data_IF_197091591687
#
_entry.id   IF_197091591687
#
_cell.length_a   1.000
_cell.length_b   1.000
_cell.length_c   1.000
_cell.angle_alpha   90.00
_cell.angle_beta   90.00
_cell.angle_gamma   90.00
#
_symmetry.space_group_name_H-M   'P 1'
#
loop_
_entity.id
_entity.type
_entity.pdbx_description
1 polymer ?
#
# COMPACT_ATOMS: atom_id res chain seq x y z
N UNK A 1 19.91 -32.06 -29.90
CA UNK A 1 18.40 -31.30 -30.11
C UNK A 1 19.02 -29.83 -29.16
N UNK A 2 19.49 -28.48 -29.63
CA UNK A 2 19.42 -27.53 -29.05
C UNK A 2 18.99 -26.78 -27.99
N UNK A 3 19.33 -26.39 -27.05
CA UNK A 3 18.75 -26.00 -26.04
C UNK A 3 18.03 -24.66 -26.40
N UNK A 4 16.41 -24.98 -26.26
CA UNK A 4 15.86 -23.44 -26.56
C UNK A 4 15.87 -22.20 -25.56
N UNK A 5 16.94 -21.54 -25.01
CA UNK A 5 17.29 -20.44 -23.96
C UNK A 5 15.97 -19.44 -25.60
N UNK A 6 14.84 -19.10 -24.49
CA UNK A 6 14.21 -17.96 -24.90
C UNK A 6 15.16 -16.62 -24.51
N UNK A 7 15.64 -16.43 -25.43
CA UNK A 7 16.29 -14.67 -25.06
C UNK A 7 14.91 -13.72 -24.93
N UNK A 8 15.17 -13.32 -23.58
CA UNK A 8 14.02 -12.48 -22.86
C UNK A 8 14.02 -11.02 -23.80
N UNK A 9 12.76 -10.10 -24.42
CA UNK A 9 13.09 -9.37 -24.85
C UNK A 9 13.73 -8.18 -23.96
N UNK A 10 14.86 -7.88 -24.62
CA UNK A 10 16.11 -6.92 -23.83
C UNK A 10 15.27 -5.35 -24.52
N UNK A 11 14.52 -4.91 -23.44
CA UNK A 11 14.61 -3.35 -23.31
C UNK A 11 15.62 -2.28 -23.50
N UNK A 12 15.92 -1.56 -24.64
CA UNK A 12 17.12 -1.03 -24.10
C UNK A 12 17.25 0.59 -23.28
N UNK A 13 16.17 0.56 -22.91
CA UNK A 13 15.46 1.99 -21.97
C UNK A 13 15.75 1.21 -20.63
N UNK A 14 16.56 2.26 -19.75
CA UNK A 14 15.97 1.94 -18.26
C UNK A 14 14.69 2.29 -17.59
N UNK A 15 14.19 1.92 -17.16
CA UNK A 15 13.01 2.02 -16.43
C UNK A 15 13.41 1.71 -14.88
N UNK A 16 13.09 3.17 -13.96
CA UNK A 16 12.93 2.79 -12.47
C UNK A 16 12.52 2.20 -12.02
N UNK A 17 10.95 1.73 -12.36
CA UNK A 17 9.56 1.14 -12.07
C UNK A 17 9.70 -0.78 -12.50
N UNK A 18 9.38 -1.01 -11.23
CA UNK A 18 8.57 -2.73 -12.03
C UNK A 18 7.40 -3.06 -11.02
N UNK A 19 5.99 -3.25 -11.50
CA UNK A 19 5.20 -3.53 -11.16
C UNK A 19 5.36 -5.09 -10.54
N UNK A 20 5.63 -5.15 -9.47
CA UNK A 20 5.42 -6.28 -8.50
C UNK A 20 4.14 -7.11 -8.29
N UNK A 21 3.02 -6.15 -9.11
CA UNK A 21 1.67 -7.23 -9.17
C UNK A 21 0.71 -6.85 -7.57
N UNK A 22 -0.15 -8.17 -7.21
CA UNK A 22 -0.42 -8.60 -6.11
C UNK A 22 -1.79 -7.80 -5.70
N UNK A 23 -2.45 -7.58 -4.98
CA UNK A 23 -3.64 -7.15 -4.62
C UNK A 23 -3.78 -7.09 -3.25
N UNK A 24 -4.27 -5.80 -2.67
CA UNK A 24 -4.28 -5.89 -1.86
C UNK A 24 -6.47 -4.98 -1.30
N UNK A 25 -7.05 -5.44 -0.25
CA UNK A 25 -8.11 -4.75 0.00
C UNK A 25 -8.22 -4.37 2.14
N UNK A 26 -9.60 -3.09 1.68
CA UNK A 26 -9.68 -3.12 3.21
C UNK A 26 -10.88 -2.89 3.55
N UNK A 27 -12.00 -3.17 4.44
CA UNK A 27 -12.75 -2.93 4.67
C UNK A 27 -13.38 -2.35 6.16
N UNK A 28 -13.68 -1.00 6.35
CA UNK A 28 -14.35 -0.29 7.58
C UNK A 28 -15.52 -1.09 8.18
N UNK A 29 -15.28 -1.38 9.11
CA UNK A 29 -16.90 -1.95 10.19
C UNK A 29 -17.05 -0.94 11.07
N UNK A 30 -18.27 -1.45 11.76
CA UNK A 30 -18.76 -0.16 13.03
C UNK A 30 -17.27 0.18 14.35
N UNK A 31 -16.64 -0.76 14.42
CA UNK A 31 -16.09 -0.86 15.32
C UNK A 31 -14.20 -1.53 15.17
N UNK A 32 -14.84 -2.19 14.09
CA UNK A 32 -13.26 -2.70 13.42
C UNK A 32 -12.77 -2.50 12.04
N UNK A 33 -11.79 -2.45 12.14
CA UNK A 33 -10.91 -2.27 10.31
C UNK A 33 -10.65 -3.83 9.89
N UNK A 34 -10.67 -4.36 8.84
CA UNK A 34 -9.86 -5.22 7.92
C UNK A 34 -8.99 -5.02 6.80
N UNK A 35 -7.71 -5.23 7.00
CA UNK A 35 -6.84 -5.16 5.65
C UNK A 35 -6.32 -6.49 5.41
N UNK A 36 -6.58 -6.76 4.37
CA UNK A 36 -5.66 -8.13 3.57
C UNK A 36 -4.87 -8.00 2.35
N UNK A 37 -3.88 -8.70 2.47
CA UNK A 37 -3.06 -8.25 0.95
C UNK A 37 -2.44 -10.13 0.57
N UNK A 38 -2.09 -10.16 -0.86
CA UNK A 38 -1.88 -11.27 -0.96
C UNK A 38 -0.02 -11.25 -1.14
N UNK A 39 0.41 -12.57 -0.70
CA UNK A 39 1.77 -12.13 -0.30
C UNK A 39 2.60 -12.61 -1.17
N UNK A 40 2.15 -13.07 -2.37
CA UNK A 40 2.85 -13.15 -3.93
C UNK A 40 4.07 -12.15 -4.99
N UNK A 41 5.05 -11.93 -4.89
CA UNK A 41 5.70 -10.80 -5.78
C UNK A 41 5.96 -11.27 -7.16
N UNK A 42 6.05 -10.83 -8.05
CA UNK A 42 6.29 -11.50 -9.29
C UNK A 42 6.76 -10.55 -10.03
N UNK A 43 7.54 -10.69 -11.22
CA UNK A 43 8.16 -10.08 -12.21
C UNK A 43 7.80 -10.13 -13.44
N UNK A 44 7.11 -9.55 -14.39
CA UNK A 44 6.94 -9.97 -15.68
C UNK A 44 6.24 -11.38 -15.73
N UNK A 45 6.65 -12.60 -16.03
CA UNK A 45 6.24 -13.68 -16.41
C UNK A 45 6.71 -14.72 -14.64
N UNK A 46 7.70 -14.34 -14.26
CA UNK A 46 8.48 -14.78 -13.01
C UNK A 46 8.17 -14.44 -11.88
N UNK A 47 7.90 -15.77 -10.99
CA UNK A 47 6.95 -15.46 -9.12
C UNK A 47 8.96 -15.53 -8.88
N UNK A 48 9.31 -14.27 -8.36
CA UNK A 48 10.35 -13.72 -7.56
C UNK A 48 9.97 -14.53 -5.83
N UNK A 49 9.06 -14.57 -5.22
CA UNK A 49 8.82 -15.33 -3.79
C UNK A 49 7.17 -15.39 -4.06
N UNK A 50 6.85 -16.43 -3.33
CA UNK A 50 5.49 -17.14 -2.91
C UNK A 50 5.08 -15.83 -1.39
N UNK A 51 5.87 -15.44 -0.49
CA UNK A 51 5.89 -14.87 0.63
C UNK A 51 6.42 -13.43 0.63
N UNK A 52 6.08 -12.37 0.42
CA UNK A 52 6.04 -11.07 0.53
C UNK A 52 4.79 -10.51 0.80
N UNK A 53 4.90 -10.02 2.20
CA UNK A 53 3.24 -9.35 3.07
C UNK A 53 3.41 -8.06 2.37
N UNK A 54 2.23 -7.73 2.14
CA UNK A 54 2.11 -6.40 1.75
C UNK A 54 0.98 -5.33 2.76
N UNK A 55 0.89 -5.77 3.78
CA UNK A 55 0.33 -5.18 5.07
C UNK A 55 1.01 -4.90 5.91
N UNK A 56 1.37 -4.02 6.62
CA UNK A 56 2.25 -3.72 7.52
C UNK A 56 1.47 -3.04 8.94
N UNK A 57 1.77 -3.35 10.45
CA UNK A 57 1.56 -2.65 10.90
C UNK A 57 2.13 -1.34 11.32
N UNK A 58 1.60 -0.18 11.80
CA UNK A 58 2.41 1.09 11.75
C UNK A 58 2.22 1.41 13.44
N UNK A 59 0.59 0.61 13.93
CA UNK A 59 1.11 1.10 15.49
C UNK A 59 0.11 0.13 15.83
N UNK A 60 -0.53 -0.02 17.09
CA UNK A 60 -1.75 -0.92 17.92
C UNK A 60 -3.00 -0.03 17.20
N UNK A 61 -3.18 0.73 16.60
CA UNK A 61 -4.65 0.86 15.62
C UNK A 61 -4.75 1.07 14.18
N UNK A 62 -3.21 0.99 13.92
CA UNK A 62 -3.37 1.58 12.29
C UNK A 62 -2.14 0.78 11.49
N UNK A 63 -3.07 0.16 10.00
CA UNK A 63 -2.51 -0.61 9.59
C UNK A 63 -2.19 -0.65 7.74
N UNK A 64 -0.88 -0.24 7.57
CA UNK A 64 -0.93 0.44 6.00
C UNK A 64 -0.74 -1.06 5.27
N UNK A 65 -1.32 -0.99 3.97
CA UNK A 65 -1.04 -2.13 3.20
C UNK A 65 -0.85 -1.07 1.87
N UNK A 66 0.43 -1.66 1.25
CA UNK A 66 0.87 -0.91 0.01
C UNK A 66 1.00 -2.17 -0.83
N UNK A 67 0.78 -1.44 -2.45
CA UNK A 67 0.52 -2.23 -3.63
C UNK A 67 1.38 -1.34 -4.82
N UNK A 68 2.17 -1.84 -6.02
CA UNK A 68 2.97 -1.50 -6.84
C UNK A 68 3.98 -1.94 -6.98
N UNK A 69 5.23 -0.94 -6.59
CA UNK A 69 6.55 -0.97 -6.68
C UNK A 69 6.66 -1.86 -5.49
N UNK A 70 7.70 -2.56 -5.29
CA UNK A 70 7.89 -3.75 -3.86
C UNK A 70 9.03 -2.58 -3.63
N UNK A 71 9.67 -1.94 -3.74
CA UNK A 71 11.06 -1.56 -3.51
C UNK A 71 10.86 -0.07 -2.72
N UNK A 72 9.77 0.30 -4.06
CA UNK A 72 9.04 1.43 -2.97
C UNK A 72 8.18 1.65 -1.78
N UNK A 73 7.64 0.53 -2.09
CA UNK A 73 6.51 0.48 -0.90
C UNK A 73 7.72 0.26 0.44
N UNK A 74 8.22 -1.05 0.28
CA UNK A 74 9.05 -0.93 1.09
C UNK A 74 9.60 0.09 1.95
N UNK A 75 10.43 0.93 0.77
CA UNK A 75 11.09 1.93 1.54
C UNK A 75 10.17 3.11 2.24
N UNK A 76 9.13 3.08 1.81
CA UNK A 76 7.84 4.12 2.04
C UNK A 76 7.22 3.67 3.56
N UNK A 77 7.18 2.65 3.75
CA UNK A 77 6.72 2.14 4.94
C UNK A 77 7.85 2.34 5.82
N UNK A 78 9.26 2.19 5.45
CA UNK A 78 10.28 2.60 6.27
C UNK A 78 10.12 4.01 6.82
N UNK A 79 9.63 4.86 5.81
CA UNK A 79 9.62 6.00 6.78
C UNK A 79 8.86 6.74 7.09
N UNK A 80 7.42 6.19 6.54
CA UNK A 80 6.52 6.04 7.52
C UNK A 80 6.57 5.97 9.24
N UNK A 81 7.08 4.83 9.59
CA UNK A 81 7.13 4.55 10.69
C UNK A 81 7.95 5.53 11.61
N UNK A 82 9.07 5.69 10.77
CA UNK A 82 10.24 6.51 11.41
C UNK A 82 9.68 7.80 11.66
N UNK A 83 8.67 8.46 10.88
CA UNK A 83 8.09 9.51 11.24
C UNK A 83 6.99 9.53 12.30
N UNK A 84 6.21 8.32 12.62
CA UNK A 84 5.44 7.67 13.62
C UNK A 84 6.11 7.96 14.96
N UNK A 85 7.45 7.42 14.69
CA UNK A 85 8.53 7.17 16.33
C UNK A 85 9.00 9.04 16.16
N UNK A 86 9.12 9.21 15.12
CA UNK A 86 9.42 10.98 15.92
C UNK A 86 8.53 11.64 16.54
N UNK A 87 7.24 11.51 15.62
CA UNK A 87 5.60 12.14 16.44
C UNK A 87 5.38 11.68 17.82
N UNK A 88 5.59 10.29 18.00
CA UNK A 88 5.79 9.71 19.50
C UNK A 88 6.65 10.30 20.63
N UNK A 89 8.23 10.47 20.12
CA UNK A 89 8.95 11.03 21.05
C UNK A 89 8.88 12.61 20.87
N UNK A 90 7.98 13.08 20.00
CA UNK A 90 7.80 14.57 20.39
C UNK A 90 6.82 15.52 20.99
N UNK A 91 5.55 14.28 21.31
CA UNK A 91 4.48 14.77 21.50
C UNK A 91 4.30 13.68 22.80
N UNK A 92 4.63 12.75 23.16
CA UNK A 92 4.42 11.63 24.32
C UNK A 92 3.37 10.67 23.75
N UNK A 93 2.21 10.91 22.98
CA UNK A 93 1.39 10.30 22.26
C UNK A 93 1.68 9.56 20.92
N UNK A 94 0.56 8.04 20.35
CA UNK A 94 0.27 8.14 18.86
C UNK A 94 -0.18 8.96 17.90
N UNK A 95 0.00 8.53 17.27
CA UNK A 95 -0.63 9.65 16.15
C UNK A 95 -2.13 9.56 16.01
N UNK A 96 -2.94 10.02 15.97
CA UNK A 96 -4.45 9.83 15.17
C UNK A 96 -4.48 9.25 13.94
N UNK A 97 -5.31 8.26 13.33
CA UNK A 97 -5.50 8.03 12.26
C UNK A 97 -5.43 8.72 11.22
N UNK A 98 -6.76 10.16 11.19
CA UNK A 98 -6.23 10.79 10.28
C UNK A 98 -5.16 11.94 10.19
N UNK A 99 -4.36 11.86 10.74
CA UNK A 99 -2.84 12.65 10.87
C UNK A 99 -2.04 11.65 10.13
N UNK A 100 -1.86 10.70 10.48
CA UNK A 100 -1.09 9.51 9.88
C UNK A 100 -1.83 9.99 8.37
N UNK A 101 -3.09 9.64 7.97
CA UNK A 101 -3.69 9.76 6.73
C UNK A 101 -2.77 10.80 5.93
N UNK A 102 -2.68 12.47 6.15
CA UNK A 102 -2.58 13.31 5.92
C UNK A 102 -0.89 13.45 5.84
N UNK A 103 -0.18 12.66 7.00
CA UNK A 103 1.20 12.54 6.81
C UNK A 103 1.42 12.19 5.54
N UNK A 104 0.65 10.87 5.44
CA UNK A 104 1.05 9.54 3.82
C UNK A 104 0.77 10.69 2.68
N UNK A 105 -0.25 11.65 2.94
CA UNK A 105 -0.64 12.21 1.57
C UNK A 105 0.50 13.30 1.01
N UNK A 106 1.08 14.25 2.51
CA UNK A 106 2.12 15.14 2.48
C UNK A 106 3.54 14.24 1.74
N UNK A 107 4.08 13.09 2.46
CA UNK A 107 4.98 12.32 1.71
C UNK A 107 4.73 11.93 0.56
N UNK A 108 3.82 11.45 -0.10
CA UNK A 108 3.61 11.33 -1.42
C UNK A 108 3.97 12.55 -2.63
N UNK A 109 3.02 13.63 -2.02
CA UNK A 109 3.02 14.72 -2.92
C UNK A 109 4.40 15.20 -2.69
N UNK A 110 5.09 15.43 -1.77
CA UNK A 110 6.52 16.03 -1.70
C UNK A 110 7.51 15.06 -2.77
N UNK A 111 6.94 14.08 -3.36
CA UNK A 111 7.81 13.55 -4.42
C UNK A 111 6.89 13.15 -5.65
N UNK A 112 6.18 14.15 -6.14
CA UNK A 112 5.11 14.12 -7.54
C UNK A 112 5.56 14.74 -8.53
N UNK A 113 7.56 14.95 -8.75
CA UNK A 113 8.03 14.96 -10.01
C UNK A 113 8.89 13.63 -9.82
N UNK A 114 9.03 12.39 -8.99
CA UNK A 114 9.85 11.17 -9.14
C UNK A 114 8.46 10.68 -8.18
N UNK A 115 7.31 10.12 -8.33
CA UNK A 115 6.66 9.39 -7.53
C UNK A 115 7.17 8.44 -6.67
N UNK A 116 6.63 7.86 -5.62
CA UNK A 116 6.41 6.32 -5.35
C UNK A 116 5.61 5.54 -5.96
N UNK A 117 5.99 4.76 -6.54
CA UNK A 117 4.92 3.62 -7.57
C UNK A 117 4.23 3.11 -6.45
N UNK A 118 3.44 3.24 -6.22
CA UNK A 118 2.82 2.87 -4.72
C UNK A 118 1.33 3.04 -4.32
N UNK A 119 0.33 1.95 -4.35
CA UNK A 119 -0.89 2.07 -4.06
C UNK A 119 -1.01 2.10 -2.46
N UNK A 120 -2.00 2.56 -1.93
CA UNK A 120 -1.84 2.28 -0.39
C UNK A 120 -3.15 2.40 0.13
N UNK A 121 -3.47 1.41 0.58
CA UNK A 121 -4.77 1.26 1.91
C UNK A 121 -4.10 1.57 3.23
N UNK A 122 -4.32 2.75 3.92
CA UNK A 122 -4.28 3.42 5.24
C UNK A 122 -5.15 2.74 6.11
N UNK A 123 -5.59 1.57 7.32
CA UNK A 123 -7.09 1.13 7.84
C UNK A 123 -6.15 1.28 9.28
N UNK A 124 -7.54 1.69 10.10
CA UNK A 124 -7.15 1.35 11.34
C UNK A 124 -8.48 2.07 12.32
N UNK A 125 -8.61 2.07 13.53
CA UNK A 125 -10.02 2.61 14.41
C UNK A 125 -9.53 4.02 14.79
N UNK A 126 -10.35 4.86 14.57
CA UNK A 126 -10.62 6.11 14.73
C UNK A 126 -10.82 6.35 16.32
N UNK A 127 -10.38 7.53 17.00
CA UNK A 127 -10.52 8.23 18.31
C UNK A 127 -12.09 7.60 18.89
N UNK A 128 -12.77 7.79 17.78
CA UNK A 128 -14.16 7.40 18.34
C UNK A 128 -14.40 6.17 18.13
N UNK A 129 -13.82 5.48 18.35
CA UNK A 129 -13.49 3.89 18.08
C UNK A 129 -14.15 3.11 16.91
N UNK A 130 -14.88 4.25 15.99
CA UNK A 130 -15.03 3.80 14.32
C UNK A 130 -13.85 3.38 13.48
N UNK A 131 -14.59 2.23 12.99
CA UNK A 131 -13.65 1.65 11.98
C UNK A 131 -13.28 3.06 10.92
N UNK A 132 -12.09 3.24 10.01
CA UNK A 132 -11.92 4.01 8.99
C UNK A 132 -10.77 3.37 7.84
N UNK A 133 -10.67 3.80 6.89
CA UNK A 133 -9.77 3.06 5.85
C UNK A 133 -9.97 4.41 4.77
N UNK A 134 -8.62 4.54 4.20
CA UNK A 134 -8.28 5.63 3.90
C UNK A 134 -7.68 5.18 2.42
N UNK A 135 -7.95 5.11 1.09
CA UNK A 135 -6.74 4.77 -0.26
C UNK A 135 -6.35 5.93 -0.83
N UNK A 136 -5.20 5.96 -1.32
CA UNK A 136 -4.06 6.71 -1.98
C UNK A 136 -3.90 6.52 -2.99
N UNK A 137 -3.54 7.97 -3.85
CA UNK A 137 -3.22 7.28 -5.23
C UNK A 137 -1.19 7.67 -5.04
N UNK A 138 -0.73 7.71 -6.30
CA UNK A 138 0.59 7.67 -6.29
C UNK A 138 1.38 8.80 -5.99
N UNK A 139 0.51 10.07 -6.06
CA UNK A 139 0.52 11.81 -6.09
C UNK A 139 0.20 11.84 -4.82
N UNK A 140 -0.59 11.21 -3.78
CA UNK A 140 -1.35 11.74 -2.95
C UNK A 140 -2.56 12.02 -2.72
N UNK A 141 -3.37 12.53 -3.28
CA UNK A 141 -4.99 12.39 -3.64
C UNK A 141 -5.36 11.10 -2.55
N UNK A 142 -6.11 11.60 -1.95
CA UNK A 142 -6.92 10.27 -0.83
C UNK A 142 -8.38 10.64 -0.01
N UNK A 143 -8.96 9.37 -0.38
CA UNK A 143 -10.46 9.58 0.45
C UNK A 143 -10.38 8.42 1.15
N UNK A 144 -11.88 8.81 2.23
CA UNK A 144 -12.07 8.28 3.11
C UNK A 144 -12.92 6.90 2.36
N UNK A 145 -12.87 5.95 2.85
CA UNK A 145 -13.94 4.81 2.16
C UNK A 145 -14.28 3.89 2.84
N UNK A 146 -15.57 3.24 2.75
CA UNK A 146 -15.76 1.96 3.48
C UNK A 146 -15.37 0.98 3.36
N UNK A 147 -15.09 0.60 1.80
CA UNK A 147 -14.32 -0.67 1.19
C UNK A 147 -13.41 0.21 0.43
N UNK A 148 -12.56 -0.53 0.05
CA UNK A 148 -11.44 -0.39 -1.13
C UNK A 148 -10.68 -1.73 -1.67
N UNK A 149 -10.51 -2.02 -2.93
CA UNK A 149 -9.60 -2.96 -3.18
C UNK A 149 -8.54 -1.65 -4.10
N UNK A 150 -7.21 -2.32 -4.09
CA UNK A 150 -5.88 -1.99 -4.95
C UNK A 150 -5.13 -2.81 -5.94
N UNK A 151 -4.61 -2.53 -6.90
CA UNK A 151 -3.73 -3.61 -7.27
C UNK A 151 -4.34 -4.63 -8.37
N UNK A 152 -3.59 -5.38 -8.92
CA UNK A 152 -4.10 -6.50 -10.19
C UNK A 152 -5.26 -6.89 -10.28
N UNK A 153 -5.98 -7.22 -9.01
CA UNK A 153 -7.28 -7.72 -8.66
C UNK A 153 -8.26 -6.76 -8.45
N UNK A 154 -8.16 -5.49 -8.37
CA UNK A 154 -8.94 -4.36 -8.01
C UNK A 154 -10.32 -4.35 -8.78
N UNK A 155 -10.29 -4.26 -10.23
CA UNK A 155 -11.34 -4.76 -10.83
C UNK A 155 -12.31 -5.82 -10.74
N UNK A 156 -11.80 -6.78 -10.69
CA UNK A 156 -12.22 -8.27 -10.19
C UNK A 156 -13.10 -7.99 -8.43
N UNK A 157 -12.53 -7.61 -7.34
CA UNK A 157 -12.61 -7.32 -6.57
C UNK A 157 -14.04 -6.15 -5.63
N UNK A 158 -13.32 -5.33 -6.33
CA UNK A 158 -14.08 -3.90 -6.04
C UNK A 158 -15.60 -3.73 -6.42
N UNK A 159 -16.51 -4.63 -7.38
CA UNK A 159 -17.37 -5.00 -7.81
C UNK A 159 -18.31 -6.00 -6.89
N UNK A 160 -17.72 -6.68 -6.19
CA UNK A 160 -17.99 -7.56 -4.80
C UNK A 160 -18.12 -7.00 -3.57
N UNK A 161 -17.51 -5.58 -3.27
CA UNK A 161 -17.15 -4.94 -2.44
C UNK A 161 -18.60 -3.72 -2.48
N UNK A 162 -18.46 -3.45 -3.78
CA UNK A 162 -19.50 -2.46 -3.59
C UNK A 162 -20.96 -3.10 -3.85
N UNK A 163 -21.40 -4.23 -3.99
CA UNK A 163 -22.56 -5.17 -4.41
C UNK A 163 -23.23 -5.31 -2.19
N UNK A 164 -22.59 -4.78 -1.54
CA UNK A 164 -22.64 -5.09 -0.22
C UNK A 164 -23.64 -3.85 0.16
#
# INVERSE_FOLDING_TARGET
MPDGSFAHPQQRSFNPYTDNGGTILAIAGADFTVIAGDTRQSEGYSIQTRYAPKVFRLTDRAVLAVNGFAADGNMFVKKVKQRLEWYRHAHAKDMPLRAIARLIQTMLYAQRFFPYYVYNILGGIEEDGSGAVYSFDPVGSYEREACRAAGAAQSLVQPFLDNQ
#
